data_IF_695832737957
#
_entry.id   IF_695832737957
#
_cell.length_a   1.000
_cell.length_b   1.000
_cell.length_c   1.000
_cell.angle_alpha   90.00
_cell.angle_beta   90.00
_cell.angle_gamma   90.00
#
_symmetry.space_group_name_H-M   'P 1'
#
loop_
_entity.id
_entity.type
_entity.pdbx_description
1 polymer ?
#
# COMPACT_ATOMS: atom_id res chain seq x y z
N UNK A 1 50.55 34.13 6.31
CA UNK A 1 49.49 34.00 7.22
C UNK A 1 48.52 33.07 7.42
N UNK A 2 47.86 31.71 7.93
CA UNK A 2 46.68 31.53 7.62
C UNK A 2 45.12 32.23 7.57
N UNK A 3 44.74 31.91 6.77
CA UNK A 3 43.34 31.84 6.78
C UNK A 3 42.07 31.93 7.94
N UNK A 4 41.17 32.32 8.23
CA UNK A 4 40.57 32.06 9.46
C UNK A 4 39.75 30.88 8.77
N UNK A 5 39.29 30.45 8.11
CA UNK A 5 38.91 29.40 7.46
C UNK A 5 39.76 28.41 7.85
N UNK A 6 40.97 28.15 7.55
CA UNK A 6 42.03 26.94 7.62
C UNK A 6 42.01 26.61 9.18
N UNK A 7 42.04 27.74 9.92
CA UNK A 7 42.10 27.78 11.74
C UNK A 7 40.96 27.42 12.29
N UNK A 8 39.32 27.37 11.45
CA UNK A 8 38.27 26.75 11.50
C UNK A 8 38.45 25.16 11.05
N UNK A 9 39.09 24.70 10.25
CA UNK A 9 39.01 23.18 9.63
C UNK A 9 39.80 22.32 10.76
N UNK A 10 41.00 23.29 10.77
CA UNK A 10 42.35 22.46 11.81
C UNK A 10 41.83 22.75 13.34
N UNK A 11 40.69 23.05 14.22
CA UNK A 11 39.85 23.30 15.03
C UNK A 11 38.96 22.22 15.18
N UNK A 12 38.73 22.00 14.02
CA UNK A 12 37.17 20.83 14.01
C UNK A 12 36.28 21.30 14.34
N UNK A 13 36.43 22.86 14.28
CA UNK A 13 34.55 23.64 14.19
C UNK A 13 33.65 23.66 13.09
N UNK A 14 34.29 23.24 11.48
CA UNK A 14 34.11 22.70 10.87
C UNK A 14 32.90 22.18 10.97
N UNK A 15 31.33 22.08 10.70
CA UNK A 15 30.77 20.60 10.62
C UNK A 15 30.58 20.89 9.20
N UNK A 16 31.46 19.83 8.19
CA UNK A 16 31.07 19.68 6.98
C UNK A 16 29.77 18.55 7.15
N UNK A 17 28.58 19.60 6.98
CA UNK A 17 27.07 19.09 6.69
C UNK A 17 26.65 17.59 5.49
N UNK A 18 27.99 17.15 5.37
CA UNK A 18 28.03 16.36 4.14
C UNK A 18 27.99 14.68 4.98
N UNK A 19 27.83 14.35 6.14
CA UNK A 19 28.00 13.09 7.12
C UNK A 19 26.47 13.71 7.87
N UNK A 20 25.66 13.35 7.90
CA UNK A 20 25.03 12.29 7.13
C UNK A 20 23.50 12.22 7.90
N UNK A 21 23.19 12.57 6.19
CA UNK A 21 21.84 12.16 5.76
C UNK A 21 21.51 10.58 5.65
N UNK A 22 21.11 10.08 6.54
CA UNK A 22 20.70 8.82 6.75
C UNK A 22 19.62 8.55 5.76
N UNK A 23 19.45 8.18 4.78
CA UNK A 23 18.27 7.82 3.77
C UNK A 23 17.61 6.46 4.53
N UNK A 24 16.82 7.09 5.27
CA UNK A 24 15.65 7.19 6.04
C UNK A 24 14.87 6.31 4.48
N UNK A 25 14.68 4.74 4.23
CA UNK A 25 14.40 4.10 3.87
C UNK A 25 12.48 4.63 4.12
N UNK A 26 11.98 5.74 3.13
CA UNK A 26 10.51 6.36 3.41
C UNK A 26 9.99 5.85 1.84
N UNK A 27 10.43 4.84 1.43
CA UNK A 27 9.73 4.30 0.06
C UNK A 27 8.24 3.45 1.08
N UNK A 28 7.40 4.09 0.67
CA UNK A 28 6.27 3.37 1.31
C UNK A 28 5.97 3.11 -0.04
N UNK A 29 6.05 1.48 -0.04
CA UNK A 29 5.53 0.90 -1.05
C UNK A 29 3.94 1.15 -1.49
N UNK A 30 3.25 1.41 -2.69
CA UNK A 30 2.55 1.61 -2.96
C UNK A 30 1.10 0.63 -2.82
N UNK A 31 0.22 0.69 -1.62
CA UNK A 31 -0.82 -0.34 -1.49
C UNK A 31 -1.01 -0.58 -2.69
N UNK A 32 -1.51 -1.93 -3.19
CA UNK A 32 -1.98 -2.95 -3.95
C UNK A 32 -3.57 -2.29 -3.62
N UNK A 33 -3.96 -1.98 -4.55
CA UNK A 33 -5.63 -1.74 -4.52
C UNK A 33 -6.10 -3.28 -4.41
N UNK A 34 -7.47 -3.06 -3.38
CA UNK A 34 -7.95 -4.41 -3.45
C UNK A 34 -8.83 -4.62 -4.66
N UNK A 35 -8.75 -5.65 -5.00
CA UNK A 35 -9.96 -6.51 -5.96
C UNK A 35 -10.69 -7.22 -6.00
N UNK A 36 -11.58 -7.04 -5.84
CA UNK A 36 -12.65 -8.35 -5.87
C UNK A 36 -12.36 -9.18 -6.93
N UNK A 37 -12.62 -10.15 -6.51
CA UNK A 37 -12.57 -11.85 -6.77
C UNK A 37 -14.13 -11.83 -8.09
N UNK A 38 -14.11 -12.56 -8.88
CA UNK A 38 -14.97 -12.66 -9.77
C UNK A 38 -16.40 -13.34 -8.73
N UNK A 39 -16.49 -14.45 -7.38
CA UNK A 39 -17.05 -14.50 -6.78
C UNK A 39 -17.84 -13.67 -6.27
N UNK A 40 -16.74 -12.83 -5.31
CA UNK A 40 -17.29 -11.50 -4.75
C UNK A 40 -18.02 -10.81 -5.40
N UNK A 41 -17.90 -10.60 -6.70
CA UNK A 41 -18.76 -9.79 -7.73
C UNK A 41 -20.03 -10.21 -8.11
N UNK A 42 -20.06 -11.70 -7.81
CA UNK A 42 -21.34 -12.14 -8.19
C UNK A 42 -22.03 -12.77 -6.99
N UNK A 43 -21.68 -12.49 -5.79
CA UNK A 43 -22.35 -12.23 -4.59
C UNK A 43 -22.66 -11.09 -4.34
N UNK A 44 -21.88 -9.77 -4.17
CA UNK A 44 -22.82 -8.51 -4.41
C UNK A 44 -23.81 -8.06 -5.49
N UNK A 45 -23.39 -8.68 -6.39
CA UNK A 45 -24.23 -8.95 -7.95
C UNK A 45 -26.00 -9.30 -7.55
N UNK A 46 -25.49 -10.47 -6.51
CA UNK A 46 -26.70 -11.23 -6.02
C UNK A 46 -27.00 -12.61 -7.19
N UNK A 47 -25.91 -12.72 -7.86
CA UNK A 47 -25.71 -13.58 -9.37
C UNK A 47 -25.85 -15.05 -8.43
N UNK A 48 -25.77 -15.08 -7.65
CA UNK A 48 -25.22 -16.58 -6.53
C UNK A 48 -26.52 -16.81 -5.46
N UNK A 49 -27.37 -16.01 -5.37
CA UNK A 49 -28.76 -15.51 -4.35
C UNK A 49 -29.50 -17.06 -5.25
N UNK A 50 -29.93 -18.03 -4.05
CA UNK A 50 -31.23 -19.10 -4.53
C UNK A 50 -32.41 -18.22 -5.04
N UNK A 51 -32.57 -18.62 -6.14
CA UNK A 51 -34.10 -18.46 -7.04
C UNK A 51 -35.63 -19.01 -6.68
N UNK A 52 -36.15 -18.53 -5.77
CA UNK A 52 -37.30 -19.36 -5.31
C UNK A 52 -38.63 -19.63 -6.36
N UNK A 53 -38.47 -21.07 -7.14
CA UNK A 53 -40.04 -21.02 -8.08
C UNK A 53 -40.72 -21.46 -7.89
N UNK A 54 -41.90 -20.83 -8.10
CA UNK A 54 -43.19 -21.67 -7.12
C UNK A 54 -43.31 -23.25 -8.59
N UNK A 55 -42.99 -24.09 -8.37
CA UNK A 55 -43.24 -25.42 -8.97
C UNK A 55 -43.71 -26.48 -7.71
N UNK A 56 -44.28 -27.49 -8.62
CA UNK A 56 -45.38 -28.37 -7.25
C UNK A 56 -43.89 -29.01 -6.98
N UNK A 57 -43.90 -29.07 -5.30
CA UNK A 57 -42.73 -29.39 -5.23
C UNK A 57 -41.82 -28.74 -4.09
N UNK A 58 -42.37 -27.41 -4.69
CA UNK A 58 -41.59 -26.23 -3.83
C UNK A 58 -39.62 -26.52 -3.73
N UNK A 59 -38.72 -26.28 -4.39
CA UNK A 59 -37.58 -26.77 -4.44
C UNK A 59 -37.09 -25.12 -5.26
N UNK A 60 -35.94 -24.86 -4.01
CA UNK A 60 -35.03 -24.33 -4.50
C UNK A 60 -33.83 -24.44 -5.24
N UNK A 61 -33.79 -23.59 -6.19
CA UNK A 61 -32.87 -23.50 -7.43
C UNK A 61 -31.52 -22.59 -7.35
N UNK A 62 -30.11 -23.46 -7.09
CA UNK A 62 -28.91 -22.18 -7.04
C UNK A 62 -28.84 -22.90 -8.66
N UNK A 63 -28.61 -21.77 -9.42
CA UNK A 63 -27.91 -21.64 -10.82
C UNK A 63 -26.88 -22.02 -10.54
N UNK A 64 -26.08 -23.34 -11.07
CA UNK A 64 -24.38 -23.75 -11.03
C UNK A 64 -24.41 -22.87 -12.52
#
# INVERSE_FOLDING_TARGET
>A
MRTIQEQLIEKGLTDSLRATKEILNTKTLPKLKETLSKREWAEIMGSNRDTFRRAKGGAVRRNR
#
